data_IF_668610449614
#
_entry.id   IF_668610449614
#
_cell.length_a   1.000
_cell.length_b   1.000
_cell.length_c   1.000
_cell.angle_alpha   90.00
_cell.angle_beta   90.00
_cell.angle_gamma   90.00
#
_symmetry.space_group_name_H-M   'P 1'
#
loop_
_entity.id
_entity.type
_entity.pdbx_description
1 polymer ?
#
# COMPACT_ATOMS: atom_id res chain seq x y z
N UNK A 1 -12.56 -27.48 -13.90
CA UNK A 1 -13.19 -27.50 -12.36
C UNK A 1 -13.29 -28.54 -11.83
N UNK A 2 -12.73 -29.62 -11.02
CA UNK A 2 -12.75 -30.74 -10.26
C UNK A 2 -14.12 -30.09 -9.06
N UNK A 3 -15.28 -31.33 -9.07
CA UNK A 3 -15.77 -30.79 -7.93
C UNK A 3 -15.35 -31.38 -6.70
N UNK A 4 -15.25 -30.75 -5.57
CA UNK A 4 -14.53 -31.13 -4.32
C UNK A 4 -15.31 -32.42 -3.57
N UNK A 5 -15.51 -33.32 -3.15
CA UNK A 5 -16.20 -34.50 -2.61
C UNK A 5 -16.43 -34.05 -1.59
N UNK A 6 -18.01 -34.27 -0.57
CA UNK A 6 -17.89 -33.53 0.76
C UNK A 6 -17.81 -34.66 1.19
N UNK A 7 -17.00 -34.52 2.42
CA UNK A 7 -16.71 -35.20 3.67
C UNK A 7 -17.89 -35.16 4.54
N UNK A 8 -18.30 -35.98 4.82
CA UNK A 8 -18.97 -36.01 5.79
C UNK A 8 -18.31 -37.27 7.11
N UNK A 9 -18.89 -36.18 8.31
CA UNK A 9 -18.56 -37.26 9.30
C UNK A 9 -19.01 -38.60 10.03
N UNK A 10 -18.41 -39.38 10.05
CA UNK A 10 -19.14 -41.06 10.43
C UNK A 10 -19.93 -41.33 11.31
N UNK A 11 -19.67 -40.20 12.38
CA UNK A 11 -20.06 -39.98 13.78
C UNK A 11 -21.50 -39.38 13.84
N UNK A 12 -21.56 -38.25 13.56
CA UNK A 12 -22.37 -37.23 13.55
C UNK A 12 -23.57 -36.92 12.48
N UNK A 13 -23.11 -37.73 11.01
CA UNK A 13 -23.17 -37.88 9.77
C UNK A 13 -23.19 -36.42 9.11
N UNK A 14 -22.56 -35.29 9.66
CA UNK A 14 -23.04 -33.72 9.26
C UNK A 14 -21.80 -34.01 8.11
N UNK A 15 -21.85 -32.89 7.45
CA UNK A 15 -21.04 -32.17 6.45
C UNK A 15 -19.66 -31.62 7.07
N UNK A 16 -18.56 -32.12 6.63
CA UNK A 16 -17.01 -31.42 7.45
C UNK A 16 -16.81 -30.39 5.94
N UNK A 17 -16.96 -28.97 6.84
CA UNK A 17 -15.86 -28.39 6.17
C UNK A 17 -14.45 -28.08 6.58
N UNK A 18 -13.76 -28.56 4.86
CA UNK A 18 -12.48 -28.46 5.03
C UNK A 18 -12.18 -27.38 5.08
N UNK A 19 -11.32 -26.83 6.16
CA UNK A 19 -10.38 -25.14 6.14
C UNK A 19 -9.63 -25.11 4.44
N UNK A 20 -9.60 -24.25 3.61
CA UNK A 20 -9.21 -24.08 2.75
C UNK A 20 -7.47 -23.65 2.76
N UNK A 21 -6.99 -23.65 3.84
CA UNK A 21 -5.56 -23.96 4.11
C UNK A 21 -5.16 -25.55 3.69
N UNK A 22 -6.14 -26.56 3.45
CA UNK A 22 -6.18 -27.73 3.21
C UNK A 22 -6.70 -28.30 2.20
N UNK A 23 -6.94 -27.31 1.07
CA UNK A 23 -7.39 -27.52 -0.69
C UNK A 23 -6.04 -27.39 -1.78
N UNK A 24 -5.28 -26.53 -0.74
CA UNK A 24 -3.99 -26.22 -1.84
C UNK A 24 -2.26 -27.16 -1.16
N UNK A 25 -2.29 -28.22 -0.76
CA UNK A 25 -1.30 -29.02 -0.08
C UNK A 25 -0.46 -29.47 -1.36
N UNK A 26 0.87 -29.20 -1.36
CA UNK A 26 1.71 -30.13 -1.98
C UNK A 26 2.30 -31.57 -1.84
N UNK A 27 1.63 -32.65 -2.24
CA UNK A 27 2.37 -33.56 -1.67
C UNK A 27 3.42 -34.12 -1.09
N UNK A 28 4.04 -33.06 -0.62
CA UNK A 28 5.16 -33.30 0.08
C UNK A 28 4.93 -32.89 1.71
N UNK A 29 4.11 -31.93 1.58
CA UNK A 29 3.33 -31.64 3.17
C UNK A 29 3.00 -32.98 4.12
N UNK A 30 2.04 -33.92 3.43
CA UNK A 30 1.45 -34.80 3.83
C UNK A 30 2.38 -35.57 4.77
N UNK A 31 3.48 -35.80 4.56
CA UNK A 31 4.07 -36.49 5.49
C UNK A 31 4.62 -35.47 6.56
N UNK A 32 5.18 -34.46 6.75
CA UNK A 32 4.96 -33.78 7.80
C UNK A 32 4.12 -33.49 9.10
N UNK A 33 3.12 -33.35 8.36
CA UNK A 33 1.69 -33.75 8.76
C UNK A 33 0.66 -34.82 9.82
N UNK A 34 1.18 -35.85 8.83
CA UNK A 34 0.99 -37.27 9.08
C UNK A 34 1.96 -37.33 10.80
N UNK A 35 3.26 -37.23 10.49
CA UNK A 35 4.47 -37.41 11.71
C UNK A 35 4.20 -36.08 12.94
N UNK A 36 3.28 -35.37 12.55
CA UNK A 36 2.84 -34.73 13.93
C UNK A 36 1.65 -35.39 14.40
N UNK A 37 1.05 -36.00 14.36
CA UNK A 37 -0.19 -36.34 15.06
C UNK A 37 0.12 -37.50 16.17
N UNK A 38 -0.40 -37.48 16.87
CA UNK A 38 0.30 -38.39 18.09
C UNK A 38 -0.15 -40.17 17.83
N UNK A 39 0.52 -41.43 18.17
CA UNK A 39 0.29 -42.47 17.79
C UNK A 39 -1.37 -42.86 18.44
N UNK A 40 -2.27 -44.04 17.30
CA UNK A 40 -3.31 -44.26 17.87
C UNK A 40 -3.08 -45.75 18.71
N UNK A 41 -3.60 -45.06 20.28
CA UNK A 41 -3.69 -45.96 21.19
C UNK A 41 -4.43 -47.39 21.06
N UNK A 42 -4.16 -48.24 20.24
CA UNK A 42 -4.96 -49.55 20.13
C UNK A 42 -5.60 -49.95 21.22
N UNK A 43 -7.28 -49.33 21.79
CA UNK A 43 -7.61 -50.04 22.66
C UNK A 43 -7.91 -51.34 22.58
N UNK A 44 -7.42 -52.47 23.55
CA UNK A 44 -7.38 -53.99 23.54
C UNK A 44 -9.37 -54.51 23.97
N UNK A 45 -9.81 -54.38 22.66
CA UNK A 45 -11.33 -55.43 23.64
C UNK A 45 -11.29 -56.53 23.55
N UNK A 46 -11.50 -57.24 24.57
CA UNK A 46 -11.94 -58.66 25.13
C UNK A 46 -13.26 -59.31 24.34
N UNK A 47 -13.22 -60.57 23.79
CA UNK A 47 -14.35 -61.14 23.94
C UNK A 47 -14.53 -62.58 23.86
N UNK A 48 -15.03 -63.20 24.88
CA UNK A 48 -15.55 -64.13 24.95
C UNK A 48 -17.01 -64.79 24.03
N UNK A 49 -16.60 -66.41 23.59
CA UNK A 49 -17.96 -67.13 23.78
C UNK A 49 -16.99 -68.32 23.22
N UNK A 50 -17.34 -69.38 24.29
CA UNK A 50 -18.21 -70.14 24.50
C UNK A 50 -18.40 -71.30 23.11
N UNK A 51 -18.75 -72.59 23.88
CA UNK A 51 -18.53 -73.68 23.49
C UNK A 51 -20.29 -74.06 22.44
N UNK A 52 -20.36 -75.61 21.76
CA UNK A 52 -21.39 -75.89 21.51
C UNK A 52 -21.79 -76.14 20.08
N UNK A 53 -22.05 -76.83 19.05
CA UNK A 53 -22.28 -78.42 19.17
C UNK A 53 -22.47 -78.63 17.66
N UNK A 54 -21.89 -79.85 17.32
CA UNK A 54 -22.88 -81.21 17.72
C UNK A 54 -22.10 -82.56 17.29
N UNK A 55 -22.71 -83.79 17.92
CA UNK A 55 -22.43 -84.96 17.76
C UNK A 55 -22.08 -85.55 15.95
N UNK A 56 -21.50 -86.62 16.06
CA UNK A 56 -21.50 -87.77 14.99
C UNK A 56 -20.91 -88.96 15.34
N UNK A 57 -21.04 -90.06 14.95
CA UNK A 57 -20.85 -91.60 15.44
C UNK A 57 -20.40 -92.24 13.92
N UNK A 58 -20.06 -93.46 13.95
CA UNK A 58 -19.22 -94.15 15.04
C UNK A 58 -18.12 -94.96 13.90
N UNK A 59 -16.90 -95.50 14.28
CA UNK A 59 -16.26 -97.05 14.11
C UNK A 59 -14.75 -97.04 15.24
N UNK A 60 -14.83 -98.32 15.63
CA UNK A 60 -13.74 -99.06 15.89
C UNK A 60 -12.96 -99.96 15.10
N UNK A 61 -11.49 -99.35 15.34
CA UNK A 61 -10.61 -100.35 16.73
C UNK A 61 -9.64 -99.23 17.33
N UNK A 62 -9.77 -98.23 18.01
CA UNK A 62 -9.48 -97.32 18.76
C UNK A 62 -8.83 -97.85 20.16
N UNK A 63 -9.36 -98.25 20.78
CA UNK A 63 -9.42 -99.00 22.18
C UNK A 63 -8.16 -99.48 22.53
N UNK A 64 -7.36 -100.31 21.52
CA UNK A 64 -5.92 -101.18 21.90
C UNK A 64 -4.88 -100.42 21.53
N UNK A 65 -5.01 -98.76 20.75
CA UNK A 65 -3.92 -98.10 21.12
C UNK A 65 -4.01 -96.79 22.45
N UNK A 66 -4.98 -96.48 22.08
CA UNK A 66 -5.64 -96.05 23.19
C UNK A 66 -4.74 -96.29 24.52
N UNK A 67 -5.58 -97.98 24.99
CA UNK A 67 -4.97 -98.24 26.08
C UNK A 67 -3.62 -98.53 25.90
N UNK A 68 -2.74 -98.45 25.03
CA UNK A 68 -1.40 -98.29 25.01
C UNK A 68 -0.56 -96.73 25.44
N UNK A 69 -1.41 -95.90 24.71
CA UNK A 69 -0.97 -94.48 25.20
C UNK A 69 -1.35 -94.21 27.13
N UNK A 70 -2.43 -94.73 27.07
CA UNK A 70 -2.84 -94.84 28.66
C UNK A 70 -1.91 -95.20 29.32
N UNK A 71 -1.44 -96.47 28.84
CA UNK A 71 0.15 -97.31 29.33
C UNK A 71 1.20 -96.58 29.33
N UNK A 72 1.89 -95.51 28.57
CA UNK A 72 2.73 -95.24 28.07
C UNK A 72 2.49 -94.10 29.09
N UNK A 73 1.68 -93.62 28.88
CA UNK A 73 1.26 -92.05 30.09
C UNK A 73 1.15 -92.28 31.47
N UNK A 74 0.79 -93.68 31.86
CA UNK A 74 0.99 -94.06 33.37
C UNK A 74 2.61 -94.37 33.44
N UNK A 75 3.56 -95.33 32.20
CA UNK A 75 4.83 -95.28 32.90
C UNK A 75 5.41 -93.95 32.80
N UNK A 76 5.25 -93.38 32.29
CA UNK A 76 5.83 -91.38 32.10
C UNK A 76 5.52 -91.01 33.36
N UNK A 77 4.12 -91.33 33.86
CA UNK A 77 3.67 -90.48 35.11
C UNK A 77 4.57 -91.19 36.30
N UNK A 78 4.62 -92.45 36.64
CA UNK A 78 5.05 -93.27 37.26
C UNK A 78 6.49 -93.44 37.34
N UNK A 79 6.98 -92.80 36.02
CA UNK A 79 8.86 -92.70 35.96
C UNK A 79 9.20 -91.14 36.78
N UNK A 80 8.54 -89.97 36.45
CA UNK A 80 8.21 -88.75 36.96
C UNK A 80 8.07 -88.89 38.24
N UNK A 81 6.71 -89.46 39.26
CA UNK A 81 6.55 -90.06 40.68
C UNK A 81 7.68 -90.52 41.07
N UNK A 82 8.35 -91.22 40.46
CA UNK A 82 9.16 -92.14 40.81
C UNK A 82 10.89 -91.10 40.79
N UNK A 83 10.63 -90.40 39.87
CA UNK A 83 12.07 -89.14 39.62
C UNK A 83 12.02 -88.41 40.62
N UNK A 84 10.50 -87.82 41.42
CA UNK A 84 10.29 -86.47 42.24
C UNK A 84 10.37 -87.76 43.18
N UNK A 85 10.01 -88.84 43.81
CA UNK A 85 10.31 -90.18 44.80
C UNK A 85 11.62 -90.29 45.24
N UNK A 86 12.89 -89.96 44.04
CA UNK A 86 13.84 -89.81 43.97
C UNK A 86 14.84 -89.12 44.22
N UNK A 87 14.32 -87.52 44.44
CA UNK A 87 14.23 -86.31 44.77
C UNK A 87 14.21 -85.93 46.53
N UNK A 88 12.87 -86.85 46.53
CA UNK A 88 12.00 -86.80 48.06
C UNK A 88 13.12 -87.49 49.45
N UNK A 89 13.50 -88.98 48.49
CA UNK A 89 14.13 -89.79 49.22
C UNK A 89 15.88 -88.94 49.52
N UNK A 90 16.50 -88.64 48.24
CA UNK A 90 17.77 -87.98 48.20
C UNK A 90 17.11 -86.78 49.31
N UNK A 91 16.27 -86.48 50.21
CA UNK A 91 16.21 -85.44 50.81
C UNK A 91 17.34 -84.60 51.32
N UNK A 92 17.17 -82.83 51.17
CA UNK A 92 18.63 -82.56 51.53
C UNK A 92 19.32 -82.58 52.55
N UNK A 93 20.54 -83.06 52.73
CA UNK A 93 21.28 -83.29 54.15
C UNK A 93 21.01 -82.36 54.70
N UNK A 94 21.30 -82.48 56.39
CA UNK A 94 20.50 -81.60 57.47
C UNK A 94 21.89 -80.38 57.08
N UNK A 95 22.75 -80.75 57.51
CA UNK A 95 23.77 -79.44 56.54
C UNK A 95 23.81 -78.87 55.52
N UNK A 96 23.46 -78.80 54.43
CA UNK A 96 23.35 -78.50 53.31
C UNK A 96 21.59 -78.09 53.31
N UNK A 97 20.52 -78.19 53.88
CA UNK A 97 19.48 -77.42 54.33
C UNK A 97 19.85 -76.20 55.41
N UNK A 98 20.26 -76.83 56.30
CA UNK A 98 20.90 -75.39 56.90
C UNK A 98 22.20 -74.28 56.65
N UNK A 99 22.97 -74.83 55.38
CA UNK A 99 23.36 -73.95 54.82
C UNK A 99 22.58 -72.39 53.49
N UNK A 100 21.57 -73.66 53.00
CA UNK A 100 20.29 -73.35 52.21
C UNK A 100 19.56 -72.60 53.46
N UNK A 101 19.26 -72.55 54.48
CA UNK A 101 18.00 -71.69 55.23
C UNK A 101 19.29 -70.08 55.57
N UNK A 102 20.76 -70.49 55.72
CA UNK A 102 21.41 -69.18 56.61
C UNK A 102 21.68 -68.51 55.36
N UNK A 103 21.63 -69.16 54.05
CA UNK A 103 22.21 -68.04 52.96
C UNK A 103 20.97 -67.59 52.13
N UNK A 104 19.33 -67.89 52.75
CA UNK A 104 18.24 -67.33 52.41
C UNK A 104 18.21 -66.63 53.15
N UNK A 105 18.45 -66.57 54.20
CA UNK A 105 18.31 -65.05 55.14
C UNK A 105 19.59 -63.88 54.79
N UNK A 106 20.60 -64.64 54.30
CA UNK A 106 21.34 -63.66 53.62
C UNK A 106 20.77 -62.38 53.11
N UNK A 107 20.45 -63.65 51.86
CA UNK A 107 19.54 -63.38 50.55
C UNK A 107 18.59 -62.03 50.76
N UNK A 108 17.55 -62.47 51.90
CA UNK A 108 16.25 -61.95 52.30
C UNK A 108 16.66 -60.33 52.98
N UNK A 109 17.89 -60.86 53.86
CA UNK A 109 17.97 -59.15 54.39
C UNK A 109 18.74 -58.53 53.24
N UNK A 110 19.60 -58.74 52.19
CA UNK A 110 20.05 -57.61 51.21
C UNK A 110 18.99 -57.31 50.30
N UNK A 111 17.75 -58.23 50.17
CA UNK A 111 16.43 -57.72 49.77
C UNK A 111 15.61 -56.69 50.13
N UNK A 112 15.84 -56.70 51.82
CA UNK A 112 15.34 -55.93 52.92
C UNK A 112 15.69 -54.69 52.55
N UNK A 113 17.48 -54.30 52.94
CA UNK A 113 17.85 -53.45 52.66
C UNK A 113 17.59 -52.57 50.92
N UNK A 114 17.97 -53.42 50.41
CA UNK A 114 17.44 -52.95 48.89
C UNK A 114 16.24 -52.55 48.65
N UNK A 115 15.37 -52.83 49.09
CA UNK A 115 14.07 -52.15 49.22
C UNK A 115 13.61 -51.34 50.40
N UNK A 116 14.14 -51.18 50.81
CA UNK A 116 14.12 -49.51 52.07
C UNK A 116 14.74 -48.93 51.10
N UNK A 117 16.18 -48.45 50.12
CA UNK A 117 16.26 -47.68 49.83
C UNK A 117 16.21 -47.26 48.44
N UNK A 118 15.22 -47.98 48.10
CA UNK A 118 14.30 -47.87 46.69
C UNK A 118 13.08 -46.94 47.37
N UNK A 119 12.45 -47.34 48.44
CA UNK A 119 11.06 -46.94 48.84
C UNK A 119 11.84 -45.70 49.09
N UNK A 120 12.96 -45.32 49.27
CA UNK A 120 13.71 -43.85 49.64
C UNK A 120 13.83 -43.02 48.99
N UNK A 121 14.22 -43.54 47.79
CA UNK A 121 14.38 -43.12 46.53
C UNK A 121 13.13 -42.29 46.01
N UNK A 122 12.15 -43.44 45.49
CA UNK A 122 10.97 -42.97 45.06
C UNK A 122 10.36 -41.98 45.98
N UNK A 123 10.60 -41.69 47.24
CA UNK A 123 10.04 -40.85 48.38
C UNK A 123 10.60 -39.12 47.99
N UNK A 124 12.02 -39.12 47.18
CA UNK A 124 12.14 -37.98 47.14
C UNK A 124 11.98 -37.70 45.85
N UNK A 125 12.23 -38.50 44.85
CA UNK A 125 11.48 -38.62 43.44
C UNK A 125 9.86 -37.93 43.08
N UNK A 126 8.83 -38.53 44.30
CA UNK A 126 7.90 -38.33 44.40
C UNK A 126 7.44 -36.86 45.23
N UNK A 127 8.61 -36.06 45.52
CA UNK A 127 8.52 -34.67 46.20
C UNK A 127 9.51 -33.77 45.14
N UNK A 128 10.21 -34.28 44.49
CA UNK A 128 10.92 -33.60 43.22
C UNK A 128 9.82 -33.63 41.86
N UNK A 129 9.30 -34.22 41.68
CA UNK A 129 8.05 -34.27 40.40
C UNK A 129 7.09 -33.34 41.00
N UNK A 130 6.76 -33.17 42.36
CA UNK A 130 5.89 -32.19 43.52
C UNK A 130 6.25 -30.95 42.77
N UNK A 131 7.38 -30.54 43.14
CA UNK A 131 7.79 -29.14 42.94
C UNK A 131 7.45 -28.77 41.54
N UNK A 132 8.91 -29.84 40.63
CA UNK A 132 8.70 -29.34 38.85
C UNK A 132 6.94 -29.23 38.39
N UNK A 133 6.37 -30.30 38.68
CA UNK A 133 4.91 -29.80 38.25
C UNK A 133 4.29 -28.70 39.16
N UNK A 134 4.83 -27.88 40.37
CA UNK A 134 4.11 -26.57 40.61
C UNK A 134 4.93 -25.47 39.92
N UNK A 135 6.59 -25.32 39.77
CA UNK A 135 7.72 -24.66 38.70
C UNK A 135 6.44 -24.55 36.81
N UNK A 136 6.44 -25.85 36.77
CA UNK A 136 5.30 -26.05 35.10
C UNK A 136 4.30 -25.05 35.30
N UNK A 137 3.21 -25.26 36.34
CA UNK A 137 2.43 -24.09 36.31
C UNK A 137 2.42 -22.71 36.54
N UNK A 138 3.48 -22.54 36.91
CA UNK A 138 3.62 -21.32 37.05
C UNK A 138 4.47 -20.29 36.11
N UNK A 139 5.07 -20.88 35.33
CA UNK A 139 5.73 -20.61 34.30
C UNK A 139 4.61 -20.58 33.11
N UNK A 140 3.61 -21.76 32.76
CA UNK A 140 2.41 -21.67 32.10
C UNK A 140 1.44 -20.28 32.16
N UNK A 141 1.16 -19.71 33.18
CA UNK A 141 0.75 -18.35 33.53
C UNK A 141 1.55 -17.19 33.16
N UNK A 142 2.76 -17.37 33.34
CA UNK A 142 3.44 -16.60 32.86
C UNK A 142 3.80 -16.09 30.89
N UNK A 143 4.13 -17.36 30.78
CA UNK A 143 4.20 -17.42 29.06
C UNK A 143 2.76 -17.13 28.65
N UNK A 144 1.46 -17.38 29.31
CA UNK A 144 0.22 -16.56 29.05
C UNK A 144 0.03 -15.04 29.40
N UNK A 145 1.06 -14.48 30.38
CA UNK A 145 1.10 -13.47 30.19
C UNK A 145 1.66 -12.40 29.47
N UNK A 146 2.86 -13.17 29.21
CA UNK A 146 3.80 -12.34 28.22
C UNK A 146 3.39 -12.66 26.56
N UNK A 147 2.45 -13.30 26.29
CA UNK A 147 1.92 -13.64 24.87
C UNK A 147 0.80 -12.51 25.08
N UNK A 148 0.03 -12.38 26.05
CA UNK A 148 -1.16 -11.15 26.13
C UNK A 148 -0.60 -9.97 25.87
N UNK A 149 0.66 -9.82 26.63
CA UNK A 149 1.32 -8.33 26.36
C UNK A 149 2.43 -8.07 24.99
N UNK A 150 2.80 -9.52 24.25
CA UNK A 150 3.18 -9.54 23.05
C UNK A 150 2.23 -8.81 22.04
N UNK A 151 1.20 -9.76 22.23
CA UNK A 151 -0.47 -9.21 21.49
C UNK A 151 -0.45 -7.98 21.40
N UNK A 152 -0.80 -7.39 22.66
CA UNK A 152 -1.00 -6.21 22.89
C UNK A 152 0.20 -5.31 22.23
N UNK A 153 0.65 -5.32 22.46
CA UNK A 153 1.91 -4.17 21.41
C UNK A 153 2.24 -4.88 20.07
N UNK A 154 2.16 -5.74 19.78
CA UNK A 154 1.74 -5.92 18.00
C UNK A 154 0.58 -5.25 17.16
N UNK A 155 -0.82 -5.42 18.55
CA UNK A 155 -1.81 -4.43 17.88
C UNK A 155 -1.75 -3.13 17.99
N UNK A 156 -0.96 -2.56 18.94
CA UNK A 156 -0.67 -1.21 19.30
C UNK A 156 0.05 -0.72 18.02
N UNK A 157 0.94 -1.28 17.74
CA UNK A 157 2.24 -0.95 16.52
C UNK A 157 1.31 -0.88 15.75
N UNK A 158 0.52 -1.95 14.92
CA UNK A 158 -0.35 -2.02 13.68
C UNK A 158 -1.34 -0.39 13.82
N UNK A 159 -1.89 -0.17 14.69
CA UNK A 159 -2.64 0.70 14.82
C UNK A 159 -2.01 2.05 14.24
N UNK A 160 -0.67 2.08 14.96
CA UNK A 160 0.25 3.82 14.71
C UNK A 160 0.62 3.69 13.37
N UNK A 161 1.19 2.35 12.88
CA UNK A 161 1.57 2.02 11.87
C UNK A 161 0.53 2.50 10.31
N UNK A 162 -1.00 2.10 10.67
CA UNK A 162 -2.05 2.51 10.02
C UNK A 162 -2.32 3.72 10.59
N UNK A 163 -2.54 4.53 11.27
CA UNK A 163 -2.50 6.02 11.47
C UNK A 163 -1.47 6.66 10.96
N UNK A 164 -0.32 6.67 10.93
CA UNK A 164 0.58 7.25 10.02
C UNK A 164 0.90 6.49 8.67
N UNK A 165 0.03 5.67 7.88
CA UNK A 165 -0.34 5.71 6.90
C UNK A 165 -1.11 6.38 6.02
N UNK A 166 -2.40 6.42 6.78
CA UNK A 166 -3.46 7.48 6.32
C UNK A 166 -3.27 9.06 6.42
N UNK A 167 -2.31 9.31 7.36
CA UNK A 167 -1.43 10.57 7.52
C UNK A 167 -0.61 11.25 6.18
N UNK A 168 -0.09 10.22 6.23
CA UNK A 168 0.52 10.18 4.92
C UNK A 168 0.23 10.46 3.23
N UNK A 169 -0.88 9.68 3.15
CA UNK A 169 -1.56 9.79 2.12
C UNK A 169 -2.60 10.93 2.28
N UNK A 170 -3.01 11.35 3.31
CA UNK A 170 -3.68 12.64 3.02
C UNK A 170 -2.78 13.48 2.80
N UNK A 171 -1.73 13.87 3.53
CA UNK A 171 -0.66 14.41 3.30
C UNK A 171 -0.19 14.63 1.68
N UNK A 172 0.07 13.79 1.11
CA UNK A 172 0.37 13.53 -0.04
C UNK A 172 -0.89 14.10 -1.38
N UNK A 173 -2.04 13.65 -1.13
CA UNK A 173 -3.30 14.54 -1.40
C UNK A 173 -3.39 15.78 -1.43
N UNK A 174 -3.42 16.38 -0.55
CA UNK A 174 -3.34 17.95 0.04
C UNK A 174 -1.83 18.52 -0.88
N UNK A 175 -0.75 18.10 -0.77
CA UNK A 175 0.53 18.61 -1.80
C UNK A 175 0.46 18.54 -3.07
N UNK A 176 -0.34 17.37 -3.61
CA UNK A 176 -0.98 17.43 -4.83
C UNK A 176 -2.19 18.87 -5.31
N UNK A 177 -2.90 18.95 -3.98
CA UNK A 177 -3.96 19.90 -4.63
C UNK A 177 -2.65 21.69 -4.15
N UNK A 178 -2.40 21.14 -3.20
CA UNK A 178 -0.85 22.83 -3.37
C UNK A 178 -0.89 23.27 -4.62
N UNK A 179 0.16 21.89 -5.35
CA UNK A 179 1.12 22.61 -6.45
C UNK A 179 0.17 22.90 -7.64
N UNK A 180 -1.17 22.26 -7.65
CA UNK A 180 -2.41 22.68 -8.83
C UNK A 180 -2.75 23.68 -8.24
N UNK A 181 -2.75 24.12 -7.23
CA UNK A 181 -3.33 25.60 -6.81
C UNK A 181 -2.35 26.93 -6.90
N UNK A 182 -1.42 26.31 -6.50
CA UNK A 182 -0.17 27.35 -6.78
C UNK A 182 -0.16 27.39 -8.57
N UNK A 183 -0.13 26.38 -9.46
CA UNK A 183 -0.33 26.58 -10.86
C UNK A 183 -1.09 27.06 -11.60
N UNK A 184 -2.39 27.45 -10.73
CA UNK A 184 -3.61 28.17 -11.06
C UNK A 184 -3.56 30.09 -10.78
N UNK A 185 -3.09 30.31 -11.45
CA UNK A 185 -2.61 31.90 -11.92
C UNK A 185 -3.64 32.33 -11.95
N UNK A 186 -4.62 32.93 -11.16
CA UNK A 186 -6.07 33.75 -11.87
C UNK A 186 -5.84 34.75 -12.92
N UNK A 187 -4.54 35.15 -12.59
CA UNK A 187 -4.62 36.28 -13.93
C UNK A 187 -4.22 35.62 -14.91
N UNK A 188 -3.61 34.19 -15.15
CA UNK A 188 -3.73 33.56 -16.32
C UNK A 188 -4.49 33.36 -17.23
N UNK A 189 -5.65 32.93 -16.06
CA UNK A 189 -6.86 32.99 -16.29
C UNK A 189 -8.40 33.42 -16.73
N UNK A 190 -7.92 34.60 -16.55
CA UNK A 190 -8.14 36.22 -16.38
C UNK A 190 -7.66 36.83 -17.97
N UNK A 191 -6.48 36.41 -18.00
CA UNK A 191 -6.07 36.88 -19.30
C UNK A 191 -5.23 35.81 -20.18
N UNK A 192 -6.21 34.89 -20.69
CA UNK A 192 -5.19 34.06 -21.58
C UNK A 192 -4.32 34.05 -22.57
N UNK A 193 -3.62 34.88 -22.90
CA UNK A 193 -2.26 34.93 -24.07
C UNK A 193 -1.89 34.16 -24.57
N UNK A 194 -1.61 33.55 -25.97
CA UNK A 194 -1.92 32.45 -26.70
C UNK A 194 -1.24 32.92 -28.21
N UNK A 195 -1.39 31.82 -29.29
CA UNK A 195 -1.40 32.32 -30.17
C UNK A 195 -2.36 31.47 -31.61
N UNK A 196 -3.09 32.12 -32.70
CA UNK A 196 -3.45 31.32 -34.11
C UNK A 196 -3.00 31.93 -34.99
N UNK A 197 -1.94 30.21 -34.59
CA UNK A 197 -1.21 30.58 -36.25
C UNK A 197 0.00 31.99 -35.99
N UNK A 198 -0.27 33.07 -37.39
CA UNK A 198 0.39 33.87 -36.63
C UNK A 198 -0.48 34.87 -36.17
N UNK A 199 -1.01 35.40 -35.69
CA UNK A 199 -1.83 35.98 -34.54
C UNK A 199 -1.42 36.21 -32.80
N UNK A 200 -1.46 36.94 -32.39
CA UNK A 200 -1.25 36.77 -30.92
C UNK A 200 -2.76 36.93 -30.75
N UNK A 201 -3.43 35.67 -29.70
CA UNK A 201 -4.32 36.07 -29.01
C UNK A 201 -4.84 36.57 -27.48
N UNK A 202 -5.59 36.85 -27.17
CA UNK A 202 -5.78 37.56 -25.82
C UNK A 202 -7.49 36.70 -25.30
N UNK A 203 -7.71 36.05 -24.35
CA UNK A 203 -8.82 35.42 -24.33
C UNK A 203 -9.62 34.61 -25.10
N UNK A 204 -9.08 34.31 -26.40
CA UNK A 204 -9.63 33.64 -27.67
C UNK A 204 -9.24 34.53 -29.14
N UNK A 205 -9.67 36.05 -28.60
CA UNK A 205 -9.78 37.29 -29.16
C UNK A 205 -8.50 37.35 -30.58
N UNK A 206 -8.21 37.60 -31.42
CA UNK A 206 -7.00 37.63 -32.29
C UNK A 206 -6.99 39.19 -32.88
N UNK A 207 -5.58 39.64 -32.12
CA UNK A 207 -4.96 40.44 -32.30
C UNK A 207 -3.74 41.07 -33.46
N UNK A 208 -4.94 41.65 -34.69
CA UNK A 208 -4.60 41.49 -35.64
C UNK A 208 -4.86 40.93 -37.44
N UNK A 209 -4.52 41.75 -38.24
CA UNK A 209 -5.11 40.97 -39.59
C UNK A 209 -3.97 40.31 -40.71
N UNK A 210 -4.04 39.60 -41.50
CA UNK A 210 -3.30 39.26 -42.80
C UNK A 210 -4.39 39.23 -43.58
N UNK A 211 -3.39 39.34 -44.81
CA UNK A 211 -4.51 38.96 -46.41
C UNK A 211 -4.69 37.53 -46.69
N UNK A 212 -6.02 37.22 -46.81
CA UNK A 212 -6.63 36.07 -46.72
C UNK A 212 -7.48 35.03 -45.60
N UNK A 213 -7.20 35.82 -44.26
CA UNK A 213 -8.09 35.75 -43.10
C UNK A 213 -8.24 37.37 -42.13
N UNK A 214 -9.42 37.22 -43.06
CA UNK A 214 -10.42 38.71 -42.43
C UNK A 214 -10.68 38.39 -41.03
N UNK A 215 -10.04 39.52 -39.76
CA UNK A 215 -10.46 39.44 -38.50
C UNK A 215 -11.08 40.69 -38.34
N UNK A 216 -12.18 40.50 -37.78
CA UNK A 216 -13.49 41.43 -37.62
C UNK A 216 -12.87 42.94 -36.87
N UNK A 217 -12.97 44.24 -36.86
CA UNK A 217 -12.74 45.36 -36.27
C UNK A 217 -13.30 45.38 -35.07
N UNK A 218 -14.61 44.67 -34.81
CA UNK A 218 -15.13 44.56 -33.55
C UNK A 218 -14.33 43.36 -32.59
N UNK A 219 -13.95 42.41 -33.02
CA UNK A 219 -12.56 41.57 -32.17
C UNK A 219 -11.22 41.93 -31.97
N UNK A 220 -10.60 42.87 -33.08
CA UNK A 220 -9.61 43.85 -32.60
C UNK A 220 -10.14 44.75 -31.92
N UNK A 221 -10.62 45.51 -31.75
CA UNK A 221 -11.28 46.25 -30.90
C UNK A 221 -11.41 45.90 -29.08
N UNK A 222 -12.14 44.75 -29.44
CA UNK A 222 -12.46 43.80 -28.11
C UNK A 222 -10.83 43.10 -27.63
N UNK A 223 -9.96 42.77 -28.79
CA UNK A 223 -8.39 42.59 -28.31
C UNK A 223 -8.03 43.34 -27.38
N UNK A 224 -8.18 44.63 -28.05
CA UNK A 224 -6.94 45.79 -27.53
C UNK A 224 -7.79 46.52 -26.11
N UNK A 225 -9.05 46.22 -25.88
CA UNK A 225 -9.30 46.48 -24.74
C UNK A 225 -9.37 45.76 -24.15
N UNK A 226 -9.26 44.10 -24.05
CA UNK A 226 -8.39 43.25 -23.29
C UNK A 226 -7.19 43.19 -22.34
N UNK A 227 -6.37 43.85 -23.98
CA UNK A 227 -4.97 44.25 -23.85
C UNK A 227 -4.45 45.04 -23.22
N UNK A 228 -5.85 46.50 -22.92
CA UNK A 228 -5.63 47.90 -21.84
C UNK A 228 -5.60 47.12 -20.41
N UNK A 229 -6.66 46.66 -20.42
CA UNK A 229 -7.43 45.85 -19.17
C UNK A 229 -5.98 45.15 -17.95
N UNK A 230 -5.55 44.82 -19.38
CA UNK A 230 -4.15 44.05 -18.57
C UNK A 230 -3.83 44.72 -17.95
N UNK A 231 -3.00 45.65 -19.07
CA UNK A 231 -1.89 46.37 -18.41
C UNK A 231 -2.24 47.70 -17.46
N UNK A 232 -3.85 47.90 -17.31
CA UNK A 232 -4.45 48.71 -15.99
C UNK A 232 -4.28 47.79 -14.77
N UNK A 233 -3.98 46.70 -15.13
CA UNK A 233 -4.24 45.71 -13.38
C UNK A 233 -2.94 45.27 -13.31
N UNK A 234 -1.61 45.71 -14.12
CA UNK A 234 -0.42 45.31 -14.01
C UNK A 234 0.14 46.60 -13.56
N UNK A 235 0.06 47.61 -14.00
CA UNK A 235 -0.01 48.77 -12.98
C UNK A 235 -0.73 49.13 -12.13
N UNK A 236 -1.62 48.54 -11.69
CA UNK A 236 -2.17 48.66 -10.74
C UNK A 236 -1.44 47.61 -9.13
N UNK A 237 -1.11 46.67 -9.83
CA UNK A 237 -0.50 45.97 -9.04
C UNK A 237 1.02 46.68 -8.60
N UNK A 238 1.48 47.46 -9.29
CA UNK A 238 3.09 47.77 -9.65
C UNK A 238 2.90 49.39 -9.08
N UNK A 239 1.69 50.06 -8.71
CA UNK A 239 1.61 51.63 -8.20
C UNK A 239 1.57 52.20 -9.17
N UNK A 240 2.20 51.92 -10.48
CA UNK A 240 2.37 52.71 -11.79
C UNK A 240 1.46 53.75 -12.50
N UNK A 241 1.65 54.87 -11.92
CA UNK A 241 0.80 55.85 -12.31
C UNK A 241 0.78 56.42 -13.82
N UNK A 242 -0.06 55.61 -14.31
CA UNK A 242 -0.70 55.53 -15.91
C UNK A 242 -2.33 55.42 -16.00
N UNK A 243 -2.78 56.78 -16.55
CA UNK A 243 -3.78 57.34 -16.69
C UNK A 243 -4.60 56.23 -18.06
N UNK A 244 -4.32 54.83 -17.52
CA UNK A 244 -5.31 53.87 -18.24
C UNK A 244 -6.68 53.53 -18.31
N UNK A 245 -7.52 53.84 -19.36
CA UNK A 245 -8.91 53.80 -19.54
C UNK A 245 -9.74 52.52 -19.97
N UNK A 246 -10.25 51.37 -19.61
CA UNK A 246 -10.64 50.09 -20.31
C UNK A 246 -12.20 50.29 -20.17
N UNK A 247 -12.43 50.47 -21.33
CA UNK A 247 -14.21 50.59 -21.30
C UNK A 247 -14.43 49.70 -22.82
N UNK A 248 -13.62 48.16 -22.71
CA UNK A 248 -14.27 47.03 -23.09
C UNK A 248 -13.73 47.58 -24.86
N UNK A 249 -14.46 47.53 -25.62
CA UNK A 249 -13.97 47.74 -26.96
C UNK A 249 -14.18 49.17 -27.42
N UNK A 250 -14.19 49.86 -26.81
CA UNK A 250 -14.08 51.31 -26.54
C UNK A 250 -12.63 52.10 -26.02
N UNK A 251 -11.99 50.90 -25.15
CA UNK A 251 -10.99 51.30 -24.53
C UNK A 251 -10.23 52.69 -24.89
N UNK A 252 -9.43 53.21 -23.93
CA UNK A 252 -8.28 54.72 -24.22
C UNK A 252 -7.44 54.97 -23.41
N UNK A 253 -6.37 55.56 -23.82
CA UNK A 253 -5.37 56.02 -22.65
C UNK A 253 -5.45 57.52 -23.02
N UNK A 254 -5.34 58.36 -21.26
CA UNK A 254 -5.50 60.00 -21.48
C UNK A 254 -4.01 59.96 -20.87
N UNK A 255 -3.43 60.89 -21.14
CA UNK A 255 -2.15 61.57 -20.97
C UNK A 255 -2.12 62.17 -19.56
N UNK A 256 -1.01 61.92 -18.28
CA UNK A 256 -0.95 62.52 -17.57
C UNK A 256 -0.46 64.30 -17.65
N UNK A 257 0.51 64.03 -18.22
CA UNK A 257 1.43 65.33 -18.54
C UNK A 257 1.10 66.37 -19.61
N UNK A 258 0.61 67.23 -19.56
CA UNK A 258 0.21 68.26 -20.89
C UNK A 258 -1.44 68.83 -20.96
N UNK A 259 -1.73 69.06 -22.56
CA UNK A 259 -3.36 68.91 -22.19
C UNK A 259 -4.12 67.46 -22.66
N UNK A 260 -5.25 67.75 -22.09
CA UNK A 260 -5.94 66.43 -21.55
C UNK A 260 -6.18 65.35 -23.61
N UNK A 261 -5.54 65.18 -23.82
CA UNK A 261 -5.38 64.34 -25.32
C UNK A 261 -5.89 62.89 -25.09
N UNK A 262 -6.61 62.35 -25.27
CA UNK A 262 -7.41 61.00 -25.16
C UNK A 262 -7.28 60.79 -26.30
N UNK A 263 -6.23 59.27 -26.27
CA UNK A 263 -6.03 58.28 -27.25
C UNK A 263 -6.57 57.46 -27.59
N UNK A 264 -7.80 57.09 -28.63
CA UNK A 264 -8.21 55.71 -28.90
C UNK A 264 -7.64 54.20 -29.22
N UNK A 265 -7.80 53.13 -28.48
CA UNK A 265 -7.31 52.28 -29.05
C UNK A 265 -8.60 51.44 -29.73
N UNK A 266 -9.26 51.80 -30.68
CA UNK A 266 -10.22 51.61 -31.19
C UNK A 266 -9.91 52.04 -32.69
N UNK A 267 -10.40 50.86 -33.40
CA UNK A 267 -10.87 51.35 -34.75
C UNK A 267 -12.28 50.90 -35.44
N UNK A 268 -12.43 51.48 -36.72
CA UNK A 268 -13.44 51.32 -37.76
C UNK A 268 -13.22 50.94 -39.26
N UNK A 269 -13.86 49.85 -39.57
CA UNK A 269 -13.16 49.22 -41.03
C UNK A 269 -14.37 50.14 -42.00
N UNK A 270 -14.64 51.41 -41.77
CA UNK A 270 -15.76 52.00 -43.05
C UNK A 270 -15.38 53.27 -43.21
N UNK A 271 -15.13 53.77 -44.57
CA UNK A 271 -14.55 55.24 -45.45
C UNK A 271 -13.90 56.06 -44.76
N UNK A 272 -13.78 56.38 -43.61
CA UNK A 272 -12.60 57.43 -42.52
C UNK A 272 -11.07 56.90 -42.61
N UNK A 273 -10.49 56.30 -43.78
CA UNK A 273 -9.67 55.31 -43.55
C UNK A 273 -7.89 56.04 -42.92
N UNK A 274 -8.15 57.08 -43.44
CA UNK A 274 -6.75 58.38 -43.64
C UNK A 274 -7.13 59.04 -41.88
N UNK A 275 -8.06 59.66 -41.36
CA UNK A 275 -7.47 60.39 -40.16
C UNK A 275 -8.34 59.67 -38.88
N UNK A 276 -8.97 58.41 -39.32
CA UNK A 276 -9.76 57.49 -37.54
C UNK A 276 -7.94 56.86 -37.57
N UNK A 277 -7.22 55.90 -38.55
CA UNK A 277 -5.75 55.49 -38.39
C UNK A 277 -5.00 55.90 -37.88
N UNK A 278 -4.87 57.64 -38.14
CA UNK A 278 -4.02 58.04 -37.33
C UNK A 278 -4.46 58.87 -36.05
N UNK A 279 -5.36 58.37 -35.62
CA UNK A 279 -5.59 58.43 -34.21
C UNK A 279 -5.23 57.28 -33.42
N UNK A 280 -5.88 56.14 -33.86
CA UNK A 280 -5.94 54.92 -33.69
C UNK A 280 -4.04 54.63 -33.21
N UNK A 281 -3.13 54.86 -34.44
CA UNK A 281 -1.51 54.62 -34.71
C UNK A 281 -1.27 55.37 -33.48
N UNK A 282 -1.69 56.79 -32.74
CA UNK A 282 -1.17 57.74 -31.46
C UNK A 282 -1.42 57.01 -30.45
N UNK A 283 -2.95 56.47 -30.86
CA UNK A 283 -3.24 55.56 -29.47
C UNK A 283 -2.17 54.33 -28.97
N UNK A 284 -1.76 53.45 -30.33
CA UNK A 284 -1.09 52.28 -30.17
C UNK A 284 0.59 52.60 -29.69
N UNK A 285 0.96 54.18 -29.93
CA UNK A 285 2.47 54.55 -29.47
C UNK A 285 2.12 54.37 -28.11
N UNK A 286 0.97 55.60 -27.79
CA UNK A 286 1.09 55.59 -26.56
C UNK A 286 0.62 54.69 -25.80
N UNK A 287 0.18 53.39 -26.09
CA UNK A 287 0.22 52.18 -25.44
C UNK A 287 1.72 51.67 -25.06
N UNK A 288 2.49 51.20 -26.53
CA UNK A 288 3.81 50.80 -26.16
C UNK A 288 4.65 52.19 -25.68
N UNK A 289 4.76 53.23 -25.56
CA UNK A 289 4.98 54.13 -24.63
C UNK A 289 4.95 53.62 -23.26
N UNK A 290 3.80 53.27 -22.59
CA UNK A 290 3.34 52.96 -21.27
C UNK A 290 3.88 51.58 -20.98
N UNK A 291 3.79 50.59 -22.29
CA UNK A 291 4.71 49.35 -21.96
C UNK A 291 5.84 49.20 -21.98
N UNK A 292 6.68 50.18 -22.33
CA UNK A 292 7.86 50.61 -22.78
C UNK A 292 8.27 50.93 -20.92
N UNK A 293 8.19 52.16 -20.09
CA UNK A 293 8.52 52.23 -19.05
C UNK A 293 8.25 51.45 -18.31
N UNK A 294 7.02 50.13 -18.33
CA UNK A 294 6.53 49.26 -17.40
C UNK A 294 7.87 48.17 -17.67
N UNK A 295 8.16 47.65 -18.61
CA UNK A 295 9.70 47.01 -19.35
C UNK A 295 10.68 47.66 -18.43
N UNK A 296 10.81 48.56 -18.76
CA UNK A 296 11.98 49.38 -18.25
C UNK A 296 12.54 49.61 -16.48
N UNK A 297 10.83 49.95 -15.78
CA UNK A 297 11.07 49.51 -14.25
C UNK A 297 11.16 47.91 -14.22
N UNK A 298 10.62 46.95 -14.68
CA UNK A 298 10.68 45.74 -14.39
C UNK A 298 11.91 45.25 -14.33
N UNK A 299 13.06 45.76 -15.35
CA UNK A 299 14.53 45.65 -15.61
C UNK A 299 15.01 46.38 -14.14
N UNK A 300 14.78 47.48 -13.86
CA UNK A 300 15.34 48.27 -13.12
C UNK A 300 15.27 47.58 -11.26
N UNK A 301 14.42 46.71 -11.35
CA UNK A 301 13.74 46.06 -9.90
C UNK A 301 14.66 44.29 -10.41
N UNK A 302 14.82 43.82 -11.83
CA UNK A 302 14.89 42.45 -12.00
C UNK A 302 15.83 42.35 -13.19
N UNK A 303 17.11 42.41 -13.32
CA UNK A 303 17.86 42.65 -14.61
C UNK A 303 18.18 41.36 -15.22
N UNK A 304 17.26 39.82 -14.43
CA UNK A 304 17.28 38.46 -14.91
C UNK A 304 16.22 38.58 -16.25
N UNK A 305 15.05 39.42 -15.91
CA UNK A 305 14.29 39.30 -16.91
C UNK A 305 14.44 39.96 -18.10
N UNK A 306 15.09 38.85 -19.07
CA UNK A 306 14.83 39.59 -20.60
C UNK A 306 13.65 39.32 -21.41
N UNK A 307 13.65 40.50 -22.41
CA UNK A 307 12.51 40.86 -23.27
C UNK A 307 13.24 41.49 -24.56
N UNK A 308 12.61 39.94 -25.14
CA UNK A 308 13.50 39.86 -26.40
C UNK A 308 13.17 41.00 -27.84
N UNK A 309 11.98 41.51 -27.36
CA UNK A 309 11.56 42.91 -28.68
C UNK A 309 11.73 43.77 -27.86
N UNK A 310 12.82 44.66 -28.15
CA UNK A 310 12.90 46.01 -27.19
C UNK A 310 12.04 47.28 -27.93
N UNK A 311 11.23 48.23 -26.97
CA UNK A 311 10.53 49.15 -27.64
C UNK A 311 11.35 50.32 -28.01
N UNK A 312 11.01 50.87 -29.14
CA UNK A 312 11.56 52.45 -29.52
C UNK A 312 10.82 53.14 -29.82
N UNK A 313 10.09 54.58 -30.11
CA UNK A 313 9.25 54.91 -29.94
C UNK A 313 8.20 54.08 -31.08
N UNK A 314 8.05 54.31 -32.31
CA UNK A 314 6.88 53.46 -33.03
C UNK A 314 7.21 51.89 -32.95
N UNK A 315 8.38 51.81 -32.62
CA UNK A 315 8.54 50.15 -33.13
C UNK A 315 8.93 49.20 -31.78
N UNK A 316 8.50 47.77 -31.94
CA UNK A 316 9.26 46.52 -31.14
C UNK A 316 9.56 45.69 -31.65
N UNK A 317 10.64 45.28 -31.21
CA UNK A 317 11.89 44.92 -32.26
C UNK A 317 12.17 46.07 -33.39
N UNK A 318 11.80 44.82 -34.54
CA UNK A 318 12.27 45.52 -36.18
C UNK A 318 10.87 45.97 -36.31
N UNK A 319 10.01 45.77 -36.27
CA UNK A 319 8.16 46.24 -36.62
C UNK A 319 7.84 47.20 -35.99
N UNK A 320 6.97 48.05 -37.00
CA UNK A 320 6.64 49.32 -36.13
C UNK A 320 5.02 48.94 -35.39
N UNK A 321 4.54 49.44 -34.55
CA UNK A 321 2.89 49.15 -34.05
C UNK A 321 1.69 49.61 -34.79
N UNK A 322 2.24 50.90 -36.04
CA UNK A 322 1.58 52.04 -36.94
C UNK A 322 0.97 51.02 -37.64
N UNK A 323 -0.24 50.87 -38.18
CA UNK A 323 -1.50 50.47 -38.99
C UNK A 323 -1.16 51.05 -40.48
N UNK A 324 -1.29 52.51 -40.33
CA UNK A 324 -0.54 53.54 -41.67
C UNK A 324 0.67 53.12 -42.25
N UNK A 325 0.96 53.28 -43.27
CA UNK A 325 1.86 52.79 -44.18
C UNK A 325 2.67 51.13 -43.74
N UNK A 326 2.11 50.29 -43.13
CA UNK A 326 2.67 49.29 -43.03
C UNK A 326 1.75 47.87 -43.47
N UNK A 327 2.79 47.19 -43.74
CA UNK A 327 1.91 45.94 -44.05
C UNK A 327 0.82 44.96 -42.85
N UNK A 328 -0.47 44.46 -42.80
CA UNK A 328 -0.92 44.04 -42.04
C UNK A 328 -0.43 42.59 -41.39
N UNK A 329 0.33 42.27 -42.04
CA UNK A 329 1.22 41.13 -41.42
C UNK A 329 2.47 41.47 -40.60
N UNK A 330 3.10 42.70 -41.20
CA UNK A 330 4.06 43.13 -39.91
C UNK A 330 3.45 43.77 -38.71
N UNK A 331 2.47 44.36 -38.72
CA UNK A 331 1.69 45.03 -38.06
C UNK A 331 1.49 44.24 -37.35
N UNK A 332 0.67 42.86 -37.58
CA UNK A 332 0.22 41.65 -36.72
C UNK A 332 1.45 41.08 -35.84
N UNK A 333 2.59 40.81 -36.38
CA UNK A 333 4.32 40.68 -35.24
C UNK A 333 4.14 41.62 -35.04
N UNK A 334 3.84 42.90 -34.48
CA UNK A 334 4.38 44.20 -33.43
C UNK A 334 3.31 43.60 -32.50
N UNK A 335 1.81 43.45 -32.64
CA UNK A 335 0.89 42.83 -31.85
C UNK A 335 1.54 41.97 -31.20
N UNK A 336 1.99 40.59 -31.90
CA UNK A 336 2.40 39.53 -30.60
C UNK A 336 3.49 39.98 -29.78
N UNK A 337 4.47 40.71 -30.33
CA UNK A 337 5.38 40.91 -29.48
C UNK A 337 4.83 41.78 -28.40
N UNK A 338 4.22 42.74 -28.40
CA UNK A 338 3.25 43.53 -27.23
C UNK A 338 2.67 41.89 -26.30
N UNK A 339 2.02 41.63 -27.19
CA UNK A 339 1.15 40.45 -25.98
C UNK A 339 2.14 39.91 -25.44
N UNK A 340 3.61 38.85 -26.11
CA UNK A 340 4.44 38.50 -25.13
C UNK A 340 5.11 39.45 -24.31
N UNK A 341 5.12 40.44 -25.03
CA UNK A 341 6.06 41.48 -23.95
C UNK A 341 5.21 41.69 -22.14
N UNK A 342 4.06 41.92 -22.49
CA UNK A 342 2.46 41.71 -21.05
C UNK A 342 2.76 40.47 -21.15
N UNK A 343 2.88 39.28 -21.75
CA UNK A 343 3.10 38.03 -20.97
C UNK A 343 4.34 37.82 -19.90
N UNK A 344 5.66 38.75 -20.46
CA UNK A 344 6.68 38.64 -19.47
C UNK A 344 6.35 39.25 -18.18
N UNK A 345 5.49 40.78 -18.38
CA UNK A 345 5.52 41.83 -17.65
C UNK A 345 4.23 41.27 -16.20
N UNK A 346 3.63 40.37 -17.42
CA UNK A 346 2.41 39.31 -16.08
C UNK A 346 3.57 38.60 -14.99
N UNK A 347 3.66 37.74 -16.14
CA UNK A 347 4.57 36.16 -15.26
C UNK A 347 5.30 37.01 -13.98
N UNK A 348 6.51 37.99 -14.32
CA UNK A 348 6.95 38.87 -13.53
C UNK A 348 6.30 39.23 -12.35
N UNK A 349 5.21 40.24 -12.77
CA UNK A 349 4.45 40.72 -11.61
C UNK A 349 3.43 39.76 -10.86
N UNK A 350 3.32 38.41 -11.46
CA UNK A 350 2.72 37.15 -10.35
C UNK A 350 3.54 36.40 -9.56
N UNK A 351 5.01 36.45 -10.08
CA UNK A 351 5.99 35.24 -9.72
C UNK A 351 6.69 36.25 -8.46
N UNK A 352 6.44 37.32 -8.78
CA UNK A 352 7.53 38.31 -8.08
C UNK A 352 6.50 38.41 -6.57
N UNK A 353 7.35 38.41 -5.16
CA UNK A 353 7.11 38.15 -4.13
C UNK A 353 6.96 39.58 -3.90
N UNK A 354 6.01 40.59 -4.23
CA UNK A 354 5.86 41.85 -3.91
C UNK A 354 4.66 41.76 -3.11
N UNK A 355 4.91 40.86 -1.78
CA UNK A 355 3.95 40.29 -1.27
C UNK A 355 4.35 39.29 -0.09
#
# INVERSE_FOLDING_TARGET
MMSNPSVVCQQCKEPLQLDASLVDLAPSAYDTIIASLPPRSSSTHLRHATDAEKVGQPSAPSSLDETKKERDGYIAFEKEVRKERERESQGLTKEEAEKKIEKLKLDEQLAVEQLKEAEKERLQLDEELRVLEQEEKLLELDEANFWRNHNDNILSGEQKNMQLATLRAAYAADSAVLEKLERTNVYNDAFCIGHDGVFGTINGLRLGRVPGVPVEWAEINAAWGQTLLLLHTIARKLDYNYRLVPMGSFSRIERTSGDKASYELYGSGHLGRLLHNRRFDFGMVAFIDCLKCLTDYIKSQDPSVDFPHLISKDKIGDVSIKLQFNQEEAWTRSLRHVLLALKICLKWATNGVNG
#
